data_IF_383429195195
#
_entry.id   IF_383429195195
#
_cell.length_a   1.000
_cell.length_b   1.000
_cell.length_c   1.000
_cell.angle_alpha   90.00
_cell.angle_beta   90.00
_cell.angle_gamma   90.00
#
_symmetry.space_group_name_H-M   'P 1'
#
loop_
_entity.id
_entity.type
_entity.pdbx_description
1 polymer ?
#
# COMPACT_ATOMS: atom_id res chain seq x y z
N UNK A 1 -13.56 -30.44 -22.44
CA UNK A 1 -12.26 -29.40 -21.86
C UNK A 1 -12.54 -28.08 -21.94
N UNK A 2 -12.08 -27.69 -20.53
CA UNK A 2 -12.31 -26.58 -20.00
C UNK A 2 -11.28 -25.62 -20.81
N UNK A 3 -11.36 -24.36 -21.42
CA UNK A 3 -10.99 -23.58 -22.34
C UNK A 3 -10.42 -22.61 -20.93
N UNK A 4 -8.85 -22.41 -20.56
CA UNK A 4 -8.48 -22.23 -19.94
C UNK A 4 -8.89 -20.43 -20.58
N UNK A 5 -9.93 -19.60 -19.53
CA UNK A 5 -9.88 -18.06 -19.93
C UNK A 5 -8.38 -17.52 -19.80
N UNK A 6 -7.69 -17.29 -21.15
CA UNK A 6 -6.67 -16.34 -21.66
C UNK A 6 -7.17 -15.21 -21.32
N UNK A 7 -7.75 -14.23 -20.49
CA UNK A 7 -8.35 -13.05 -20.12
C UNK A 7 -7.10 -12.36 -19.42
N UNK A 8 -5.41 -12.37 -20.24
CA UNK A 8 -4.18 -11.41 -20.04
C UNK A 8 -4.55 -10.47 -21.08
N UNK A 9 -4.30 -9.18 -20.68
CA UNK A 9 -3.74 -8.16 -21.28
C UNK A 9 -5.44 -6.94 -21.69
N UNK A 10 -6.34 -6.64 -20.57
CA UNK A 10 -6.65 -5.24 -20.97
C UNK A 10 -6.86 -4.56 -19.25
N UNK A 11 -6.38 -4.06 -18.65
CA UNK A 11 -6.20 -2.43 -18.80
C UNK A 11 -4.56 -1.75 -18.92
N UNK A 12 -4.49 -0.55 -19.63
CA UNK A 12 -2.94 -0.20 -19.54
C UNK A 12 -2.12 0.03 -18.51
N UNK A 13 -0.92 -0.54 -18.40
CA UNK A 13 0.10 -0.03 -17.42
C UNK A 13 0.13 -0.65 -15.83
N UNK A 14 -0.88 -0.54 -14.93
CA UNK A 14 -1.18 -0.88 -14.54
C UNK A 14 -0.95 -2.33 -13.64
N UNK A 15 0.00 -2.46 -12.75
CA UNK A 15 0.57 -3.09 -11.82
C UNK A 15 -0.61 -4.18 -10.60
N UNK A 16 -1.15 -3.66 -9.68
CA UNK A 16 -1.60 -4.00 -9.47
C UNK A 16 -3.20 -2.95 -9.25
N UNK A 17 -4.71 -3.23 -9.70
CA UNK A 17 -5.94 -3.04 -9.42
C UNK A 17 -6.15 -2.00 -8.07
N UNK A 18 -6.29 -0.71 -8.32
CA UNK A 18 -6.95 0.21 -7.09
C UNK A 18 -7.65 -1.11 -6.05
N UNK A 19 -8.08 -1.40 -4.67
CA UNK A 19 -8.34 -2.35 -3.88
C UNK A 19 -7.35 -3.00 -3.49
N UNK A 20 -6.46 -3.16 -3.90
CA UNK A 20 -5.77 -4.58 -4.00
C UNK A 20 -5.03 -5.19 -2.89
N UNK A 21 -5.36 -5.84 -1.83
CA UNK A 21 -4.16 -5.76 -0.69
C UNK A 21 -2.68 -6.43 -0.78
N UNK A 22 -2.26 -5.80 -0.31
CA UNK A 22 -0.40 -6.27 -0.93
C UNK A 22 0.39 -5.89 0.07
N UNK A 23 1.70 -6.68 0.74
CA UNK A 23 2.61 -6.28 1.59
C UNK A 23 4.00 -5.82 0.89
N UNK A 24 4.58 -5.09 1.49
CA UNK A 24 5.79 -4.97 1.60
C UNK A 24 6.83 -6.27 0.89
N UNK A 25 7.66 -5.87 -0.10
CA UNK A 25 8.86 -7.05 0.13
C UNK A 25 10.28 -6.21 -0.85
N UNK A 26 9.96 -5.18 -0.80
CA UNK A 26 11.04 -4.15 -0.79
C UNK A 26 12.08 -4.11 -0.05
N UNK A 27 13.02 -3.57 -0.11
CA UNK A 27 14.71 -4.18 0.80
C UNK A 27 14.59 -3.20 2.24
N UNK A 28 15.24 -3.76 3.15
CA UNK A 28 15.05 -3.14 4.34
C UNK A 28 15.55 -1.58 4.50
N UNK A 29 16.57 -1.03 3.56
CA UNK A 29 16.84 0.15 3.73
C UNK A 29 15.54 1.17 3.36
N UNK A 30 14.71 0.78 2.07
CA UNK A 30 13.39 1.65 1.89
C UNK A 30 12.39 1.27 2.99
N UNK A 31 12.23 0.11 3.43
CA UNK A 31 11.71 0.18 4.60
C UNK A 31 12.07 0.74 5.68
N UNK A 32 13.08 0.83 6.23
CA UNK A 32 13.56 2.32 7.38
C UNK A 32 13.15 3.20 6.73
N UNK A 33 13.28 4.06 5.62
CA UNK A 33 13.08 5.46 5.06
C UNK A 33 11.86 5.50 5.03
N UNK A 34 10.80 4.72 5.05
CA UNK A 34 8.91 4.35 4.91
C UNK A 34 8.60 3.91 6.17
N UNK A 35 9.40 3.58 7.13
CA UNK A 35 9.17 3.40 8.65
C UNK A 35 8.35 2.08 8.64
N UNK A 36 8.49 1.09 7.81
CA UNK A 36 7.79 -0.10 7.21
C UNK A 36 8.18 -1.14 8.44
N UNK A 37 7.33 -2.04 8.71
CA UNK A 37 8.03 -3.52 9.13
C UNK A 37 7.68 -4.17 8.06
N UNK A 38 9.14 -5.09 8.09
CA UNK A 38 8.84 -6.47 7.24
C UNK A 38 7.84 -7.16 6.58
N UNK A 39 7.27 -6.88 5.63
CA UNK A 39 6.27 -7.25 4.74
C UNK A 39 4.70 -6.92 5.60
N UNK A 40 5.10 -5.53 5.91
CA UNK A 40 4.16 -4.35 6.22
C UNK A 40 2.65 -4.90 5.51
N UNK A 41 1.56 -4.92 5.50
CA UNK A 41 0.35 -4.68 5.22
C UNK A 41 -0.19 -3.60 4.29
N UNK A 42 -0.44 -3.33 3.39
CA UNK A 42 -1.31 -2.11 2.65
C UNK A 42 -2.09 -2.18 1.60
N UNK A 43 -3.02 -1.38 1.23
CA UNK A 43 -3.98 -1.46 0.04
C UNK A 43 -3.52 -0.50 -1.05
N UNK A 44 -3.55 -0.77 -2.45
CA UNK A 44 -3.17 -0.57 -3.36
C UNK A 44 -4.24 0.51 -3.39
N UNK A 45 -4.18 2.14 -3.45
CA UNK A 45 -5.23 2.91 -3.82
C UNK A 45 -5.33 3.76 -5.07
N UNK A 46 -3.82 3.72 -5.98
CA UNK A 46 -4.08 4.05 -7.56
C UNK A 46 -2.97 3.52 -8.14
N UNK A 47 -2.94 3.01 -9.15
CA UNK A 47 -1.71 2.47 -10.18
C UNK A 47 -1.59 3.26 -11.69
N UNK A 48 -0.58 2.85 -11.80
CA UNK A 48 0.04 3.71 -12.79
C UNK A 48 0.68 3.02 -13.67
N UNK A 49 1.47 3.30 -14.78
CA UNK A 49 2.60 2.53 -15.64
C UNK A 49 3.99 1.68 -15.03
N UNK A 50 4.46 2.82 -13.56
CA UNK A 50 5.88 2.75 -13.60
C UNK A 50 5.20 2.15 -11.86
N UNK A 51 4.54 2.80 -11.29
CA UNK A 51 4.24 2.72 -9.22
C UNK A 51 2.78 2.57 -9.10
N UNK A 52 2.76 2.23 -7.88
CA UNK A 52 1.60 2.20 -7.21
C UNK A 52 1.57 2.70 -5.92
N UNK A 53 0.18 3.95 -5.58
CA UNK A 53 0.02 4.19 -4.68
C UNK A 53 -0.49 3.22 -3.63
N UNK A 54 -0.02 2.99 -2.08
CA UNK A 54 -0.62 2.28 -1.18
C UNK A 54 -0.48 3.34 0.04
N UNK A 55 -1.86 2.82 0.39
CA UNK A 55 -2.30 3.20 1.76
C UNK A 55 -1.77 2.00 2.99
N UNK A 56 -1.23 2.35 3.59
CA UNK A 56 -0.12 1.62 4.39
C UNK A 56 -1.23 1.14 5.75
N UNK A 57 -1.11 0.26 6.73
CA UNK A 57 -1.54 0.23 8.17
C UNK A 57 -0.55 0.94 9.06
N UNK A 58 -1.24 1.60 9.61
CA UNK A 58 -0.74 2.46 10.87
C UNK A 58 -1.16 1.18 12.41
N UNK A 59 -0.75 1.74 13.14
CA UNK A 59 -0.98 1.38 14.70
C UNK A 59 -2.60 2.24 15.18
N UNK A 60 -2.59 3.00 14.76
CA UNK A 60 -4.05 3.81 14.85
C UNK A 60 -5.07 3.77 13.97
N UNK A 61 -5.01 3.16 12.78
CA UNK A 61 -5.82 2.71 11.72
C UNK A 61 -5.07 2.86 10.22
N UNK A 62 -5.43 3.16 9.39
CA UNK A 62 -4.91 3.72 8.09
C UNK A 62 -4.07 4.63 8.25
N UNK A 63 -2.68 4.93 7.57
CA UNK A 63 -2.40 6.02 7.60
C UNK A 63 -2.05 5.93 6.46
N UNK A 64 -2.46 7.17 5.40
CA UNK A 64 -2.40 7.26 4.00
C UNK A 64 -0.81 7.85 3.63
N UNK A 65 -0.29 7.70 2.76
CA UNK A 65 1.07 7.89 2.45
C UNK A 65 1.22 8.01 1.07
N UNK A 66 1.30 8.96 0.37
CA UNK A 66 1.26 9.58 -1.49
C UNK A 66 2.90 8.68 -1.74
N UNK A 67 3.08 7.66 -1.09
CA UNK A 67 4.50 6.78 -1.45
C UNK A 67 4.50 5.89 -2.54
N UNK A 68 4.93 6.54 -3.65
CA UNK A 68 4.96 6.26 -5.13
C UNK A 68 6.15 4.71 -5.55
N UNK A 69 5.35 3.46 -4.66
CA UNK A 69 6.15 2.43 -4.81
C UNK A 69 6.60 1.90 -6.33
N UNK A 70 7.49 1.14 -5.96
CA UNK A 70 7.83 0.56 -7.34
C UNK A 70 6.92 -1.09 -7.21
N UNK A 71 6.36 -1.51 -8.55
CA UNK A 71 5.68 -2.54 -8.40
C UNK A 71 6.41 -3.81 -7.87
N UNK A 72 7.85 -3.90 -7.89
CA UNK A 72 8.72 -4.96 -7.96
C UNK A 72 8.92 -5.30 -6.50
N UNK A 73 8.61 -4.05 -5.15
CA UNK A 73 8.55 -3.95 -3.96
C UNK A 73 7.46 -4.59 -3.02
N UNK A 74 6.22 -5.25 -3.99
CA UNK A 74 4.95 -5.28 -3.97
C UNK A 74 4.38 -6.41 -4.24
N UNK A 75 3.75 -7.52 -3.35
CA UNK A 75 3.03 -8.75 -3.00
C UNK A 75 1.77 -8.59 -3.19
N UNK A 76 1.06 -8.90 -4.15
CA UNK A 76 -0.96 -9.31 -3.87
C UNK A 76 -0.56 -10.22 -2.88
N UNK A 77 -1.36 -10.05 -1.87
CA UNK A 77 -2.17 -11.20 -0.96
C UNK A 77 -3.16 -10.86 -0.88
N UNK A 78 -3.97 -12.17 -0.47
CA UNK A 78 -5.34 -12.48 -0.01
C UNK A 78 -6.00 -11.19 1.12
N UNK A 79 -7.12 -11.46 1.30
CA UNK A 79 -7.63 -10.55 2.16
C UNK A 79 -7.65 -11.00 3.71
N UNK A 80 -7.56 -12.43 3.98
CA UNK A 80 -7.16 -13.33 5.31
C UNK A 80 -6.24 -13.16 5.67
N UNK A 81 -4.86 -12.93 4.85
CA UNK A 81 -3.49 -12.72 5.41
C UNK A 81 -2.94 -11.00 5.38
N UNK A 82 -3.83 -9.95 4.68
CA UNK A 82 -3.92 -8.35 4.87
C UNK A 82 -4.64 -8.43 6.64
N UNK A 83 -5.68 -9.00 6.96
CA UNK A 83 -6.07 -8.80 8.05
C UNK A 83 -5.42 -9.52 9.15
N UNK A 84 -4.76 -10.98 8.88
CA UNK A 84 -3.45 -11.07 10.18
C UNK A 84 -2.40 -10.57 10.03
N UNK A 85 -1.95 -9.68 9.04
CA UNK A 85 -0.60 -8.89 9.13
C UNK A 85 -1.02 -7.28 9.71
N UNK A 86 -2.53 -7.11 9.50
CA UNK A 86 -2.91 -5.89 10.60
C UNK A 86 -2.96 -5.72 11.75
N UNK A 87 -3.80 -6.53 12.01
CA UNK A 87 -4.03 -7.23 13.56
C UNK A 87 -2.43 -7.96 14.30
N UNK A 88 -1.08 -7.96 13.13
CA UNK A 88 0.11 -8.35 14.12
C UNK A 88 0.92 -6.69 14.16
N UNK A 89 0.58 -6.16 12.83
CA UNK A 89 1.39 -4.42 13.20
C UNK A 89 0.64 -4.11 14.75
N UNK A 90 -0.78 -3.67 14.77
CA UNK A 90 -1.68 -3.16 15.84
C UNK A 90 -0.97 -3.75 17.01
N UNK A 91 -0.20 -5.13 17.30
CA UNK A 91 -0.07 -5.44 18.76
C UNK A 91 1.33 -5.81 18.62
N UNK A 92 2.16 -5.46 17.63
CA UNK A 92 3.78 -5.53 17.70
C UNK A 92 4.29 -4.61 18.31
N UNK A 93 3.90 -3.76 19.14
CA UNK A 93 4.77 -2.75 19.96
C UNK A 93 5.41 -1.64 18.89
N UNK A 94 5.01 -1.19 17.50
CA UNK A 94 5.34 -0.75 16.71
C UNK A 94 5.06 0.53 16.93
N UNK A 95 5.92 1.85 16.95
CA UNK A 95 5.09 3.12 17.55
C UNK A 95 3.86 4.03 16.55
N UNK A 96 3.64 3.46 15.50
CA UNK A 96 3.46 4.09 14.06
C UNK A 96 3.82 5.11 13.27
N UNK A 97 3.33 5.48 12.39
CA UNK A 97 4.00 6.89 11.96
C UNK A 97 3.75 7.81 12.17
N UNK A 98 3.38 8.28 13.17
CA UNK A 98 2.90 9.52 13.90
C UNK A 98 4.30 9.62 15.10
N UNK A 99 5.02 8.67 15.33
CA UNK A 99 5.28 9.08 16.38
C UNK A 99 7.17 8.99 15.59
N UNK A 100 6.86 8.37 14.43
CA UNK A 100 8.09 8.43 13.11
C UNK A 100 8.39 9.86 12.98
N UNK A 101 7.46 11.06 13.20
CA UNK A 101 7.33 11.99 12.41
C UNK A 101 6.53 12.30 11.27
N UNK A 102 6.21 11.25 10.67
CA UNK A 102 5.27 10.79 8.75
C UNK A 102 4.22 11.49 8.75
N UNK A 103 3.32 12.11 10.43
CA UNK A 103 2.04 12.39 10.23
C UNK A 103 1.46 13.86 9.55
N UNK A 104 2.82 14.56 8.66
CA UNK A 104 2.81 15.85 7.85
C UNK A 104 2.66 15.82 6.45
N UNK A 105 2.16 14.84 5.95
CA UNK A 105 1.63 15.11 4.42
C UNK A 105 -0.45 15.02 4.53
N UNK A 106 -0.64 16.28 4.85
CA UNK A 106 -1.57 16.61 5.14
C UNK A 106 -2.18 16.82 3.93
N UNK A 107 -3.14 16.13 3.02
CA UNK A 107 -3.70 16.78 1.27
C UNK A 107 -4.41 17.86 2.15
N UNK A 108 -4.16 18.95 1.66
CA UNK A 108 -4.74 20.25 1.43
C UNK A 108 -5.74 19.19 0.79
N UNK A 109 -6.91 19.47 1.28
CA UNK A 109 -8.38 19.56 0.81
C UNK A 109 -8.27 20.25 -0.68
N UNK A 110 -8.78 19.39 -1.65
CA UNK A 110 -8.72 19.97 -2.94
C UNK A 110 -9.76 21.31 -2.45
N UNK A 111 -9.48 22.07 -2.93
CA UNK A 111 -9.94 23.28 -2.77
C UNK A 111 -10.51 23.77 -4.16
N UNK A 112 -11.31 23.00 -4.77
CA UNK A 112 -11.63 23.33 -5.85
C UNK A 112 -13.30 23.44 -5.93
N UNK A 113 -14.06 24.09 -5.33
CA UNK A 113 -14.55 24.96 -5.78
C UNK A 113 -14.38 26.49 -6.19
N UNK A 114 -13.96 26.53 -7.10
CA UNK A 114 -14.06 28.21 -7.53
C UNK A 114 -15.39 28.29 -7.60
N UNK A 115 -15.66 29.63 -7.19
CA UNK A 115 -16.81 30.22 -8.00
C UNK A 115 -17.91 30.75 -7.07
#
# INVERSE_FOLDING_TARGET
>A
MATWSEDLWITGGEAFPAGTPVRFIGDGHVAELLVLQPGHPGRVTSSGEKHDCVDWIDVQGTFQHDGVMGPEWLVAIDEDDYRRRADAVHRSGWPGFEAAGQDGLNHPEHDAEQT
#
